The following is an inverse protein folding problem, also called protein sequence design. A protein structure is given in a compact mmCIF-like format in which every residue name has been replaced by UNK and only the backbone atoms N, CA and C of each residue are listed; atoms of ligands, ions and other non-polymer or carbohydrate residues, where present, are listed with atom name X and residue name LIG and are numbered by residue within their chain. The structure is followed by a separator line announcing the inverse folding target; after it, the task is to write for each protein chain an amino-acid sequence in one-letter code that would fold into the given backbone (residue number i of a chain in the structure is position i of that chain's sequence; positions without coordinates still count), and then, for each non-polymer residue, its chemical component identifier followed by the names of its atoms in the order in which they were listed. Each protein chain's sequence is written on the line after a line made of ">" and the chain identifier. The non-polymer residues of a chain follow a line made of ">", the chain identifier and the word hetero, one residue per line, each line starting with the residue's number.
data_IF_210841706673
#
_entry.id   IF_210841706673
#
_cell.length_a   1.000
_cell.length_b   1.000
_cell.length_c   1.000
_cell.angle_alpha   90.00
_cell.angle_beta   90.00
_cell.angle_gamma   90.00
#
_symmetry.space_group_name_H-M   'P 1'
#
loop_
_entity.id
_entity.type
_entity.pdbx_description
1 polymer ?
#
# COMPACT_ATOMS: atom_id res chain seq x y z
N UNK A 1 -4.05 25.81 -26.29
CA UNK A 1 -4.19 25.93 -24.60
C UNK A 1 -3.93 24.62 -23.82
N UNK A 2 -5.11 24.01 -24.04
CA UNK A 2 -5.36 22.33 -24.07
C UNK A 2 -4.58 21.40 -23.96
N UNK A 3 -3.94 21.90 -25.04
CA UNK A 3 -3.11 20.61 -25.22
C UNK A 3 -1.54 20.55 -24.99
N UNK A 4 -0.85 21.28 -24.13
CA UNK A 4 0.15 21.85 -23.96
C UNK A 4 -0.15 21.45 -21.86
N UNK A 5 -1.10 21.07 -21.52
CA UNK A 5 -1.51 20.65 -20.09
C UNK A 5 -1.35 19.31 -19.77
N UNK A 6 -1.33 18.66 -21.13
CA UNK A 6 -1.14 17.26 -20.22
C UNK A 6 0.03 16.66 -20.77
N UNK A 7 1.15 17.73 -20.97
CA UNK A 7 2.82 17.24 -21.12
C UNK A 7 3.64 17.26 -19.79
N UNK A 8 2.81 18.26 -18.69
CA UNK A 8 3.57 18.32 -17.55
C UNK A 8 2.87 17.21 -16.50
N UNK A 9 1.91 16.49 -16.61
CA UNK A 9 2.02 15.71 -15.84
C UNK A 9 2.77 14.40 -15.36
N UNK A 10 3.29 14.29 -16.39
CA UNK A 10 4.14 12.70 -16.66
C UNK A 10 5.61 13.13 -15.57
N UNK A 11 6.04 14.66 -15.50
CA UNK A 11 7.08 14.81 -14.67
C UNK A 11 6.87 14.58 -13.11
N UNK A 12 6.00 15.18 -12.99
CA UNK A 12 5.40 15.23 -11.90
C UNK A 12 4.86 13.79 -10.94
N UNK A 13 4.92 12.58 -11.32
CA UNK A 13 4.45 11.40 -11.40
C UNK A 13 5.73 9.96 -11.17
N UNK A 14 6.61 10.94 -11.30
CA UNK A 14 8.46 10.13 -11.81
C UNK A 14 8.45 10.42 -9.96
N UNK A 15 8.47 8.98 -8.91
CA UNK A 15 9.06 8.87 -7.94
C UNK A 15 10.78 9.05 -7.58
N UNK A 16 11.55 9.49 -7.56
CA UNK A 16 12.55 9.60 -7.07
C UNK A 16 12.92 7.98 -6.54
N UNK A 17 13.96 7.57 -7.11
CA UNK A 17 14.25 5.96 -6.54
C UNK A 17 14.95 6.16 -5.02
N UNK A 18 14.81 7.13 -4.86
CA UNK A 18 15.17 7.45 -2.72
C UNK A 18 13.88 7.25 -2.28
N UNK A 19 12.62 7.83 -3.29
CA UNK A 19 11.29 8.08 -2.08
C UNK A 19 10.71 7.18 -2.81
N UNK A 20 9.40 6.85 -1.88
CA UNK A 20 8.52 5.74 -2.19
C UNK A 20 7.41 6.35 -2.60
N UNK A 21 6.95 8.34 -2.57
CA UNK A 21 6.06 8.23 -2.60
C UNK A 21 6.38 9.54 -4.01
N UNK A 22 5.50 10.20 -4.69
CA UNK A 22 5.99 11.23 -5.49
C UNK A 22 5.36 12.36 -5.44
N UNK A 23 5.32 13.73 -5.81
CA UNK A 23 5.00 15.10 -5.09
C UNK A 23 3.60 14.94 -5.12
N UNK A 24 2.77 14.11 -6.57
CA UNK A 24 1.24 14.22 -6.37
C UNK A 24 0.95 13.15 -5.31
N UNK A 25 1.24 12.28 -4.86
CA UNK A 25 1.23 11.11 -3.58
C UNK A 25 0.76 11.86 -2.93
N UNK A 26 2.50 12.73 -2.26
CA UNK A 26 2.57 13.35 -0.62
C UNK A 26 1.05 14.40 -1.28
N UNK A 27 0.98 15.24 -2.07
CA UNK A 27 -0.17 16.14 -2.00
C UNK A 27 -1.48 15.58 -1.63
N UNK A 28 -1.58 13.86 -2.43
CA UNK A 28 -3.19 13.38 -1.88
C UNK A 28 -3.03 13.03 -0.65
N UNK A 29 -2.21 12.56 0.05
CA UNK A 29 -1.94 12.25 1.31
C UNK A 29 -2.10 12.96 1.95
N UNK A 30 -1.55 14.34 1.94
CA UNK A 30 -1.94 15.46 2.98
C UNK A 30 -3.26 16.19 2.92
N UNK A 31 -3.83 15.70 1.40
CA UNK A 31 -5.42 16.19 1.59
C UNK A 31 -6.88 15.63 1.78
N UNK A 32 -5.93 13.96 1.84
CA UNK A 32 -6.88 12.87 2.23
C UNK A 32 -6.53 12.56 3.51
N UNK A 33 -5.41 11.90 4.11
CA UNK A 33 -5.08 11.93 5.15
C UNK A 33 -4.86 10.30 5.10
N UNK A 34 -4.52 10.05 3.67
CA UNK A 34 -3.99 8.29 3.33
C UNK A 34 -3.92 8.05 2.05
N UNK A 35 -2.70 7.05 1.73
CA UNK A 35 -1.92 6.51 0.38
C UNK A 35 -2.45 5.51 0.49
N UNK A 36 -3.28 4.89 -0.79
CA UNK A 36 -3.22 3.48 -1.13
C UNK A 36 -2.20 3.15 -2.03
N UNK A 37 -2.08 2.00 -1.54
CA UNK A 37 -0.73 1.58 -2.09
C UNK A 37 -1.28 0.07 -2.87
N UNK A 38 -0.63 0.17 -4.16
CA UNK A 38 -1.34 -1.59 -4.87
C UNK A 38 0.12 -1.83 -4.84
N UNK A 39 0.08 -3.84 -4.07
CA UNK A 39 1.26 -4.51 -4.24
C UNK A 39 1.35 -5.44 -5.22
N UNK A 40 1.91 -5.90 -6.05
CA UNK A 40 2.18 -6.89 -6.89
C UNK A 40 2.50 -8.27 -6.09
N UNK A 41 1.07 -8.41 -5.64
CA UNK A 41 1.58 -9.80 -4.95
C UNK A 41 0.00 -10.44 -4.94
N UNK A 42 0.41 -12.00 -5.21
CA UNK A 42 -1.00 -13.19 -5.53
C UNK A 42 -2.49 -12.42 -4.94
N UNK A 43 -3.26 -12.54 -5.58
CA UNK A 43 -4.64 -12.46 -5.20
C UNK A 43 -5.37 -13.29 -4.20
N UNK A 44 -4.98 -15.15 -4.42
CA UNK A 44 -5.06 -15.50 -3.14
C UNK A 44 -3.99 -15.29 -2.14
N UNK A 45 -3.45 -14.58 -1.79
CA UNK A 45 -2.71 -14.07 -0.21
C UNK A 45 -4.36 -13.31 0.06
N UNK A 46 -4.60 -12.87 0.14
CA UNK A 46 -6.16 -11.89 0.47
C UNK A 46 -6.95 -12.98 1.30
N UNK A 47 -7.60 -14.18 0.05
CA UNK A 47 -8.30 -14.93 0.57
C UNK A 47 -7.84 -15.97 1.80
N UNK A 48 -6.69 -16.20 1.64
CA UNK A 48 -6.31 -16.76 2.74
C UNK A 48 -5.73 -16.37 4.46
N UNK A 49 -5.70 -15.19 4.04
CA UNK A 49 -5.12 -14.27 5.40
C UNK A 49 -6.74 -14.16 5.53
N UNK A 50 -7.94 -13.94 5.18
CA UNK A 50 -9.13 -13.28 5.40
C UNK A 50 -9.48 -15.12 6.63
N UNK A 51 -9.41 -16.23 5.52
CA UNK A 51 -10.06 -17.47 5.83
C UNK A 51 -9.36 -18.11 7.24
N UNK A 52 -8.31 -17.21 7.05
CA UNK A 52 -7.18 -17.33 8.38
C UNK A 52 -7.89 -16.17 9.58
N UNK A 53 -8.27 -15.54 9.53
CA UNK A 53 -8.84 -14.18 10.55
C UNK A 53 -10.32 -15.10 10.57
N UNK A 54 -10.54 -15.31 9.87
CA UNK A 54 -12.55 -16.24 10.20
C UNK A 54 -12.57 -17.51 11.21
N UNK A 55 -11.19 -18.19 10.64
CA UNK A 55 -11.21 -19.53 12.09
C UNK A 55 -10.81 -19.01 13.34
N UNK A 56 -10.62 -17.82 13.79
CA UNK A 56 -10.04 -17.32 15.01
C UNK A 56 -10.88 -17.60 15.78
N UNK A 57 -10.46 -18.28 17.07
CA UNK A 57 -12.07 -18.41 18.44
C UNK A 57 -12.50 -17.33 18.51
N UNK A 58 -10.93 -16.08 19.13
CA UNK A 58 -11.48 -14.82 19.59
C UNK A 58 -10.15 -13.67 18.59
N UNK A 59 -10.35 -12.10 18.52
CA UNK A 59 -9.66 -11.44 18.90
C UNK A 59 -8.20 -11.24 19.02
N UNK A 60 -6.91 -11.34 18.16
CA UNK A 60 -6.20 -11.27 18.88
C UNK A 60 -5.29 -10.28 18.92
N UNK A 61 -5.93 -9.14 19.03
CA UNK A 61 -5.34 -7.64 19.31
C UNK A 61 -4.41 -7.54 18.25
N UNK A 62 -3.34 -6.91 19.31
CA UNK A 62 -2.23 -6.28 18.84
C UNK A 62 -0.96 -7.57 17.94
N UNK A 63 -1.51 -8.98 18.76
CA UNK A 63 -0.72 -10.40 18.21
C UNK A 63 -1.07 -10.96 16.38
N UNK A 64 -2.07 -9.96 16.12
CA UNK A 64 -2.39 -10.31 14.57
C UNK A 64 -1.70 -10.92 13.57
N UNK A 65 0.03 -10.32 13.47
CA UNK A 65 0.67 -10.93 13.05
C UNK A 65 1.44 -12.37 13.33
N UNK A 66 1.44 -12.36 14.95
CA UNK A 66 1.52 -13.87 15.24
C UNK A 66 0.24 -15.05 15.18
N UNK A 67 -0.73 -14.48 15.41
CA UNK A 67 -1.53 -15.31 15.17
C UNK A 67 -1.76 -15.73 13.80
N UNK A 68 -1.63 -14.57 12.90
CA UNK A 68 -1.84 -14.83 11.21
C UNK A 68 -0.27 -14.37 10.53
N UNK A 69 0.88 -15.53 10.48
CA UNK A 69 2.18 -14.77 9.73
C UNK A 69 2.28 -14.34 8.58
N UNK A 70 1.24 -14.95 7.67
CA UNK A 70 1.34 -14.35 6.01
C UNK A 70 1.02 -12.60 6.00
N UNK A 71 0.48 -12.60 6.92
CA UNK A 71 0.55 -10.74 7.19
C UNK A 71 2.15 -10.21 7.16
N UNK A 72 2.98 -10.91 7.34
CA UNK A 72 4.24 -10.19 6.92
C UNK A 72 4.43 -10.33 5.48
N UNK A 73 4.08 -11.39 4.72
CA UNK A 73 4.11 -10.59 2.88
C UNK A 73 3.49 -9.51 2.94
N UNK A 74 2.65 -8.92 3.19
CA UNK A 74 2.02 -7.48 2.97
C UNK A 74 2.70 -6.20 4.04
N UNK A 75 3.03 -6.56 5.24
CA UNK A 75 3.65 -5.62 5.77
C UNK A 75 5.17 -5.14 5.45
N UNK A 76 5.74 -6.35 4.84
CA UNK A 76 7.68 -6.52 4.73
C UNK A 76 7.76 -6.15 3.14
N UNK A 77 6.52 -5.68 2.63
CA UNK A 77 6.44 -5.60 1.28
C UNK A 77 8.00 -3.96 1.02
N UNK A 78 8.44 -4.15 -0.20
CA UNK A 78 9.38 -2.40 0.00
C UNK A 78 8.57 -1.29 -0.12
N UNK A 79 7.23 -1.54 -0.80
CA UNK A 79 5.73 -0.19 -0.65
C UNK A 79 5.56 -0.33 0.15
N UNK A 80 5.76 -0.64 1.37
CA UNK A 80 4.90 -0.77 2.90
C UNK A 80 6.22 -0.04 3.75
N UNK A 81 7.28 -0.83 3.80
CA UNK A 81 7.86 -0.46 4.99
C UNK A 81 8.73 0.57 5.10
N UNK A 82 8.55 1.76 4.20
CA UNK A 82 8.51 2.77 3.55
C UNK A 82 7.57 4.33 3.51
N UNK A 83 6.59 4.00 3.71
CA UNK A 83 5.68 5.26 3.48
C UNK A 83 4.62 5.19 4.64
#
# INVERSE_FOLDING_TARGET
>A
MIKEMIRDDAAHQATDKKYLLNDVEVAKFIAYGYHIVELDLPAELNERIGAQLDALESNPGDAITEAIPELWQVLDHPAVRGA
#
